data_IF_101350794341
#
_entry.id   IF_101350794341
#
_cell.length_a   1.000
_cell.length_b   1.000
_cell.length_c   1.000
_cell.angle_alpha   90.00
_cell.angle_beta   90.00
_cell.angle_gamma   90.00
#
_symmetry.space_group_name_H-M   'P 1'
#
loop_
_entity.id
_entity.type
_entity.pdbx_description
1 polymer ?
#
# COMPACT_ATOMS: atom_id res chain seq x y z
N UNK A 1 1.18 3.61 25.21
CA UNK A 1 1.32 5.27 24.63
C UNK A 1 0.72 4.76 22.58
N UNK A 2 -0.07 5.02 22.37
CA UNK A 2 -0.06 4.87 21.23
C UNK A 2 0.46 5.58 19.76
N UNK A 3 1.36 4.60 19.15
CA UNK A 3 2.74 5.12 18.50
C UNK A 3 2.62 5.82 17.24
N UNK A 4 3.40 6.90 17.19
CA UNK A 4 3.52 7.89 16.30
C UNK A 4 3.78 7.31 14.89
N UNK A 5 2.73 6.68 14.66
CA UNK A 5 2.40 6.39 12.81
C UNK A 5 2.33 7.22 11.90
N UNK A 6 3.07 6.92 10.78
CA UNK A 6 3.00 8.32 9.98
C UNK A 6 1.65 7.88 9.35
N UNK A 7 1.65 9.29 9.24
CA UNK A 7 0.24 9.54 8.36
C UNK A 7 0.31 9.33 6.98
N UNK A 8 -0.42 8.90 6.46
CA UNK A 8 -0.53 7.98 5.16
C UNK A 8 -0.03 8.49 3.59
N UNK A 9 -0.78 9.72 3.84
CA UNK A 9 -0.45 10.64 2.99
C UNK A 9 1.16 11.50 2.42
N UNK A 10 1.58 10.89 3.56
CA UNK A 10 3.27 11.75 3.77
C UNK A 10 4.25 10.31 3.41
N UNK A 11 3.52 9.31 3.52
CA UNK A 11 4.12 7.62 2.81
C UNK A 11 4.35 7.42 1.39
N UNK A 12 5.30 7.61 0.71
CA UNK A 12 5.36 6.68 -0.21
C UNK A 12 5.35 5.42 -0.95
N UNK A 13 4.95 4.92 -2.29
CA UNK A 13 4.50 4.17 -2.42
C UNK A 13 5.83 2.58 -1.69
N UNK A 14 6.93 3.10 -1.84
CA UNK A 14 7.66 1.97 -1.25
C UNK A 14 7.90 1.99 0.08
N UNK A 15 7.40 2.97 1.13
CA UNK A 15 7.41 2.94 2.16
C UNK A 15 6.14 2.47 2.63
N UNK A 16 4.84 2.79 2.13
CA UNK A 16 3.77 2.05 2.47
C UNK A 16 3.72 0.75 2.78
N UNK A 17 4.21 0.04 1.37
CA UNK A 17 4.17 -1.60 1.15
C UNK A 17 5.34 -2.02 2.12
N UNK A 18 6.52 -1.47 2.50
CA UNK A 18 7.11 -2.04 3.48
C UNK A 18 6.78 -1.76 4.78
N UNK A 19 6.11 -0.91 5.32
CA UNK A 19 4.97 -0.91 6.01
C UNK A 19 3.87 -2.08 6.50
N UNK A 20 3.16 -2.08 5.20
CA UNK A 20 2.08 -3.83 5.05
C UNK A 20 3.15 -4.99 5.19
N UNK A 21 4.11 -5.04 4.31
CA UNK A 21 5.02 -6.53 4.40
C UNK A 21 5.14 -6.49 5.89
N UNK A 22 5.62 -5.81 7.02
CA UNK A 22 6.25 -5.59 8.06
C UNK A 22 5.09 -6.52 9.09
N UNK A 23 3.69 -5.06 9.02
CA UNK A 23 1.94 -5.22 9.58
C UNK A 23 1.99 -7.11 9.13
N UNK A 24 2.02 -7.31 7.62
CA UNK A 24 1.41 -9.05 7.42
C UNK A 24 3.00 -9.99 8.32
N UNK A 25 3.89 -9.73 8.23
CA UNK A 25 4.91 -10.69 8.86
C UNK A 25 4.40 -10.51 10.28
N UNK A 26 4.06 -9.58 11.11
CA UNK A 26 4.02 -9.62 12.47
C UNK A 26 2.62 -10.28 12.70
N UNK A 27 1.57 -10.00 11.74
CA UNK A 27 0.11 -10.76 12.14
C UNK A 27 0.33 -12.18 11.75
N UNK A 28 1.59 -13.23 11.63
CA UNK A 28 1.92 -14.34 11.50
C UNK A 28 2.49 -14.65 12.46
N UNK A 29 2.86 -14.02 13.62
CA UNK A 29 3.34 -14.66 14.61
C UNK A 29 2.21 -14.85 15.72
N UNK A 30 2.50 -15.81 16.24
CA UNK A 30 1.43 -16.58 17.18
C UNK A 30 0.98 -16.05 18.12
N UNK A 31 1.68 -14.64 18.83
CA UNK A 31 1.18 -14.69 20.35
C UNK A 31 1.31 -13.25 20.38
N UNK A 32 -0.27 -12.51 20.00
CA UNK A 32 -0.08 -11.21 20.16
C UNK A 32 -2.32 -10.69 20.71
N UNK A 33 -2.30 -10.13 21.42
CA UNK A 33 -3.19 -9.25 22.08
C UNK A 33 -3.86 -8.94 20.92
N UNK A 34 -5.70 -9.66 20.87
CA UNK A 34 -6.54 -9.15 20.26
C UNK A 34 -6.65 -7.90 19.54
N UNK A 35 -6.36 -6.85 20.45
CA UNK A 35 -6.08 -5.27 20.43
C UNK A 35 -5.32 -4.99 19.62
N UNK A 36 -4.06 -5.87 19.62
CA UNK A 36 -3.17 -5.41 18.67
C UNK A 36 -3.05 -5.48 17.54
N UNK A 37 -3.58 -6.91 17.29
CA UNK A 37 -4.23 -7.44 16.07
C UNK A 37 -5.17 -6.81 15.19
N UNK A 38 -6.04 -6.08 15.68
CA UNK A 38 -6.89 -5.05 15.33
C UNK A 38 -6.05 -4.13 14.74
N UNK A 39 -5.52 -3.78 15.38
CA UNK A 39 -5.24 -2.10 15.48
C UNK A 39 -3.97 -2.31 13.85
N UNK A 40 -3.44 -3.34 13.85
CA UNK A 40 -2.70 -3.34 12.87
C UNK A 40 -3.32 -4.15 11.53
N UNK A 41 -4.60 -4.86 11.54
CA UNK A 41 -5.53 -4.98 10.54
C UNK A 41 -6.34 -3.50 9.99
N UNK A 42 -6.59 -2.70 10.85
CA UNK A 42 -6.53 -1.76 10.59
C UNK A 42 -5.86 -0.64 9.76
N UNK A 43 -4.54 -0.52 10.31
CA UNK A 43 -3.53 -0.71 9.50
C UNK A 43 -2.77 -0.80 8.55
N UNK A 44 -3.23 -1.89 8.86
CA UNK A 44 -2.95 -2.99 7.13
C UNK A 44 -3.95 -2.83 5.88
N UNK A 45 -4.98 -2.61 6.46
CA UNK A 45 -6.42 -1.93 5.05
C UNK A 45 -5.76 -0.61 4.90
N UNK A 46 -5.74 -0.03 5.60
CA UNK A 46 -5.35 1.51 4.76
C UNK A 46 -4.29 1.77 4.39
N UNK A 47 -3.51 0.96 4.28
CA UNK A 47 -2.05 0.82 4.30
C UNK A 47 -2.28 0.41 2.81
N UNK A 48 -2.85 -0.65 2.50
CA UNK A 48 -3.35 -1.21 1.45
C UNK A 48 -4.07 -0.79 0.41
N UNK A 49 -5.09 0.33 0.67
CA UNK A 49 -5.75 1.20 0.09
C UNK A 49 -5.06 2.52 -0.92
N UNK A 50 -4.09 3.01 0.73
CA UNK A 50 -3.22 4.00 -0.27
C UNK A 50 -2.15 3.20 -1.10
N UNK A 51 -1.69 2.41 -1.28
CA UNK A 51 -1.00 1.47 -2.33
C UNK A 51 -1.53 1.72 -3.31
N UNK A 52 -2.98 1.00 -3.48
CA UNK A 52 -3.94 1.02 -4.54
C UNK A 52 -4.07 2.68 -5.56
N UNK A 53 -4.45 3.52 -4.90
CA UNK A 53 -4.42 4.16 -4.60
C UNK A 53 -3.06 5.31 -5.75
N UNK A 54 -2.10 4.93 -5.16
CA UNK A 54 -0.89 5.35 -5.17
C UNK A 54 -0.63 4.74 -7.42
N UNK A 55 -1.12 3.29 -7.32
CA UNK A 55 -0.54 2.98 -8.45
C UNK A 55 -1.34 3.41 -9.44
N UNK A 56 -2.81 3.97 -9.35
CA UNK A 56 -4.02 4.01 -10.04
C UNK A 56 -3.24 5.72 -10.35
N UNK A 57 -2.97 6.03 -9.57
CA UNK A 57 -2.73 7.72 -10.13
C UNK A 57 -1.26 7.54 -10.65
N UNK A 58 -0.63 6.86 -10.50
CA UNK A 58 0.66 6.00 -11.42
C UNK A 58 0.35 5.78 -12.97
N UNK A 59 -0.46 5.36 -12.94
CA UNK A 59 -1.51 4.48 -14.51
C UNK A 59 -1.90 5.42 -15.06
N UNK A 60 -2.80 6.43 -13.96
CA UNK A 60 -3.23 7.81 -15.04
C UNK A 60 -2.62 8.65 -15.47
N UNK A 61 -1.22 8.41 -14.80
CA UNK A 61 -0.27 9.65 -15.45
C UNK A 61 0.27 9.08 -16.49
N UNK A 62 0.60 7.70 -16.48
CA UNK A 62 1.09 6.87 -17.78
C UNK A 62 0.32 7.10 -18.93
N UNK A 63 -0.47 6.36 -18.69
CA UNK A 63 -1.92 7.01 -19.78
C UNK A 63 -1.66 8.49 -20.59
N UNK A 64 -2.03 9.61 -19.52
CA UNK A 64 -1.82 11.00 -19.84
C UNK A 64 -0.57 11.31 -20.88
N UNK A 65 0.46 10.68 -20.52
CA UNK A 65 1.74 10.76 -21.33
C UNK A 65 1.83 10.16 -22.39
N UNK A 66 1.57 9.03 -22.37
CA UNK A 66 1.65 7.62 -23.60
C UNK A 66 0.63 8.58 -24.65
N UNK A 67 -0.35 9.39 -24.31
CA UNK A 67 -1.48 9.99 -25.12
C UNK A 67 -1.86 9.01 -25.96
N UNK A 68 -3.11 8.10 -25.19
CA UNK A 68 -4.14 7.48 -25.74
C UNK A 68 -3.64 6.42 -26.36
N UNK A 69 -2.61 5.75 -26.99
CA UNK A 69 -2.19 5.32 -27.78
C UNK A 69 -0.67 4.26 -27.23
N UNK A 70 -1.17 3.51 -25.98
CA UNK A 70 -1.18 2.44 -25.67
C UNK A 70 -1.44 0.97 -26.42
N UNK A 71 -0.85 1.11 -27.97
CA UNK A 71 -0.81 -0.08 -28.90
C UNK A 71 -0.45 -1.16 -27.79
N UNK A 72 -1.26 -2.37 -27.41
CA UNK A 72 -1.07 -3.56 -27.28
C UNK A 72 0.46 -4.27 -27.75
N UNK A 73 1.57 -4.07 -26.82
CA UNK A 73 2.43 -4.74 -27.13
C UNK A 73 2.30 -6.29 -27.35
N UNK A 74 2.10 -6.18 -28.66
CA UNK A 74 2.00 -7.67 -29.27
C UNK A 74 3.25 -8.20 -29.79
N UNK A 75 3.97 -9.18 -29.04
CA UNK A 75 5.38 -9.52 -28.82
C UNK A 75 4.90 -10.90 -30.25
N UNK A 76 4.18 -10.48 -31.30
CA UNK A 76 4.65 -11.63 -32.54
C UNK A 76 6.18 -11.76 -32.71
#
# INVERSE_FOLDING_TARGET
>A
MPSSQTPLDQLSYEQAFSELEAIVAAMEADERPLEEALALFERGQALARHCAELLDQAELKVQQLSGKDLVDYNPD
#
